data_IF_241512806291
#
_entry.id   IF_241512806291
#
_cell.length_a   1.000
_cell.length_b   1.000
_cell.length_c   1.000
_cell.angle_alpha   90.00
_cell.angle_beta   90.00
_cell.angle_gamma   90.00
#
_symmetry.space_group_name_H-M   'P 1'
#
loop_
_entity.id
_entity.type
_entity.pdbx_description
1 polymer ?
#
# COMPACT_ATOMS: atom_id res chain seq x y z
N UNK A 1 -11.87 10.34 -1.36
CA UNK A 1 -10.62 9.84 -0.88
C UNK A 1 -10.55 9.16 0.79
N UNK A 2 -9.95 8.10 0.55
CA UNK A 2 -10.54 7.42 2.00
C UNK A 2 -8.88 7.45 2.81
N UNK A 3 -8.85 7.80 4.23
CA UNK A 3 -8.09 8.14 5.09
C UNK A 3 -7.56 6.84 5.29
N UNK A 4 -6.74 6.54 5.84
CA UNK A 4 -6.19 4.99 6.79
C UNK A 4 -5.10 5.54 7.92
N UNK A 5 -4.48 5.37 9.12
CA UNK A 5 -3.75 5.15 9.53
C UNK A 5 -2.63 4.26 9.09
N UNK A 6 -1.23 4.85 9.54
CA UNK A 6 -0.14 4.74 9.42
C UNK A 6 0.52 4.12 10.67
N UNK A 7 0.71 3.02 10.66
CA UNK A 7 1.42 2.53 12.03
C UNK A 7 2.99 2.00 11.75
N UNK A 8 3.23 2.22 13.19
CA UNK A 8 5.36 1.56 12.97
C UNK A 8 5.10 0.68 13.61
N UNK A 9 6.02 -0.89 12.85
CA UNK A 9 6.53 -1.72 13.53
C UNK A 9 8.08 -1.17 13.63
N UNK A 10 8.82 -1.95 14.73
CA UNK A 10 10.16 -1.70 15.21
C UNK A 10 11.09 -0.96 13.81
N UNK A 11 10.97 -1.50 12.75
CA UNK A 11 11.75 -1.30 11.40
C UNK A 11 10.88 -1.19 10.08
N UNK A 12 9.91 -0.90 10.16
CA UNK A 12 8.95 -0.43 9.18
C UNK A 12 7.88 0.15 9.58
N UNK A 13 7.05 0.81 8.16
CA UNK A 13 5.98 1.45 8.47
C UNK A 13 4.69 0.51 7.84
N UNK A 14 3.53 0.40 8.28
CA UNK A 14 2.00 -0.27 7.71
C UNK A 14 1.23 0.72 7.44
N UNK A 15 0.84 0.79 5.86
CA UNK A 15 -0.70 1.44 6.13
C UNK A 15 -1.72 0.39 6.37
N UNK A 16 -2.82 0.45 6.55
CA UNK A 16 -3.53 -0.42 6.88
C UNK A 16 -4.85 0.02 5.78
N UNK A 17 -5.07 -1.09 4.87
CA UNK A 17 -6.38 -1.19 3.58
C UNK A 17 -7.57 -0.95 4.28
N UNK A 18 -8.09 0.02 4.09
CA UNK A 18 -9.53 -0.31 4.42
C UNK A 18 -10.26 -1.04 2.81
N UNK A 19 -11.19 -1.84 3.25
CA UNK A 19 -11.87 -2.58 2.41
C UNK A 19 -12.11 -2.12 1.35
N UNK A 20 -12.37 -1.19 1.27
CA UNK A 20 -13.13 -0.20 -0.11
C UNK A 20 -11.91 0.13 -1.37
N UNK A 21 -10.62 0.12 -0.69
CA UNK A 21 -9.40 0.07 -1.22
C UNK A 21 -8.79 -0.94 -1.14
N UNK A 22 -9.10 -2.34 -1.01
CA UNK A 22 -8.35 -3.44 -0.43
C UNK A 22 -7.89 -4.12 -2.12
N UNK A 23 -6.52 -4.37 -1.83
CA UNK A 23 -6.07 -5.11 -3.50
C UNK A 23 -7.01 -6.63 -3.12
N UNK A 24 -7.00 -7.46 -4.38
CA UNK A 24 -7.13 -8.64 -4.40
C UNK A 24 -6.86 -9.52 -3.37
N UNK A 25 -7.18 -10.54 -2.99
CA UNK A 25 -6.56 -11.40 -1.64
C UNK A 25 -5.84 -12.46 -2.46
N UNK A 26 -5.34 -12.43 -3.43
CA UNK A 26 -4.57 -13.41 -4.52
C UNK A 26 -2.92 -12.05 -4.62
N UNK A 27 -2.73 -10.97 -4.41
CA UNK A 27 -2.09 -10.14 -4.48
C UNK A 27 -0.91 -10.11 -3.50
N UNK A 28 -0.11 -11.09 -3.57
CA UNK A 28 1.12 -11.40 -2.45
C UNK A 28 2.14 -9.99 -2.60
N UNK A 29 2.33 -9.90 -3.54
CA UNK A 29 3.83 -8.49 -3.95
C UNK A 29 3.11 -7.50 -4.79
N UNK A 30 3.45 -6.15 -3.91
CA UNK A 30 3.59 -4.69 -4.57
C UNK A 30 4.79 -4.03 -5.10
N UNK A 31 4.86 -3.02 -6.36
CA UNK A 31 5.41 -2.38 -6.51
C UNK A 31 5.30 -0.75 -5.73
N UNK A 32 6.23 -0.35 -4.98
CA UNK A 32 6.13 0.55 -4.26
C UNK A 32 6.97 1.57 -5.04
N UNK A 33 6.22 2.62 -5.80
CA UNK A 33 6.90 3.90 -6.54
C UNK A 33 6.23 5.01 -5.75
N UNK A 34 7.44 5.84 -5.38
CA UNK A 34 8.06 7.35 -4.51
C UNK A 34 7.69 8.59 -5.29
N UNK A 35 6.55 9.34 -5.71
CA UNK A 35 6.64 10.39 -6.40
C UNK A 35 6.05 11.49 -5.33
N UNK A 36 6.79 12.32 -5.14
CA UNK A 36 7.50 13.59 -3.74
C UNK A 36 6.97 12.94 -2.58
N UNK A 37 5.98 13.13 -1.79
CA UNK A 37 5.31 13.08 -0.88
C UNK A 37 4.20 11.78 -1.04
N UNK A 38 3.66 11.24 -2.13
CA UNK A 38 3.01 10.08 -2.53
C UNK A 38 3.59 9.07 -2.64
N UNK A 39 2.77 7.98 -2.45
CA UNK A 39 3.31 6.58 -2.73
C UNK A 39 2.16 5.91 -3.71
N UNK A 40 2.68 5.29 -4.83
CA UNK A 40 1.84 4.27 -5.47
C UNK A 40 2.31 3.37 -5.94
N UNK A 41 0.86 2.71 -5.38
CA UNK A 41 1.22 1.16 -4.71
C UNK A 41 0.52 0.46 -6.12
N UNK A 42 0.82 -0.50 -6.49
CA UNK A 42 0.19 -1.54 -7.62
C UNK A 42 0.77 -3.07 -7.20
N UNK A 43 -0.11 -4.38 -7.93
CA UNK A 43 0.20 -5.35 -7.84
C UNK A 43 1.27 -5.63 -8.66
N UNK A 44 2.60 -6.34 -8.34
CA UNK A 44 4.17 -6.37 -8.87
C UNK A 44 3.93 -7.23 -10.35
N UNK A 45 4.55 -6.92 -11.11
CA UNK A 45 4.11 -7.36 -12.29
C UNK A 45 3.05 -7.22 -13.40
N UNK A 46 2.41 -5.89 -12.84
CA UNK A 46 1.15 -5.50 -14.11
C UNK A 46 1.51 -3.87 -14.00
N UNK A 47 2.96 -3.73 -14.17
CA UNK A 47 2.71 -2.17 -14.35
C UNK A 47 3.86 -1.86 -15.66
#
# INVERSE_FOLDING_TARGET
>A
MQQSTVLKNNRSQVIRLPRAVALSDEVKWVDVVAVGRTRIISPAGES
#
